data_IF_789690701857
#
_entry.id   IF_789690701857
#
_cell.length_a   1.000
_cell.length_b   1.000
_cell.length_c   1.000
_cell.angle_alpha   90.00
_cell.angle_beta   90.00
_cell.angle_gamma   90.00
#
_symmetry.space_group_name_H-M   'P 1'
#
loop_
_entity.id
_entity.type
_entity.pdbx_description
1 polymer ?
#
# COMPACT_ATOMS: atom_id res chain seq x y z
N UNK A 1 -17.34 -50.70 70.06
CA UNK A 1 -16.60 -50.33 69.40
C UNK A 1 -16.20 -49.06 68.58
N UNK A 2 -15.53 -48.07 68.65
CA UNK A 2 -15.06 -47.10 67.69
C UNK A 2 -13.62 -46.87 68.24
N UNK A 3 -12.49 -47.16 67.14
CA UNK A 3 -11.23 -46.95 67.25
C UNK A 3 -10.78 -45.43 66.97
N UNK A 4 -9.65 -44.93 67.53
CA UNK A 4 -8.33 -44.04 67.00
C UNK A 4 -8.48 -42.58 66.25
N UNK A 5 -8.25 -41.41 67.14
CA UNK A 5 -7.17 -40.86 67.10
C UNK A 5 -6.29 -40.39 65.97
N UNK A 6 -6.13 -39.66 65.48
CA UNK A 6 -4.49 -39.39 65.03
C UNK A 6 -4.46 -37.41 65.02
N UNK A 7 -3.86 -36.84 65.89
CA UNK A 7 -2.88 -36.49 66.19
C UNK A 7 -1.79 -36.03 64.84
N UNK A 8 -1.34 -34.94 64.59
CA UNK A 8 -0.67 -33.82 65.69
C UNK A 8 -0.01 -32.70 65.27
N UNK A 9 -0.04 -31.53 65.69
CA UNK A 9 0.71 -31.29 65.82
C UNK A 9 1.14 -29.90 64.59
N UNK A 10 1.24 -28.58 64.74
CA UNK A 10 1.55 -27.46 65.87
C UNK A 10 2.65 -26.83 65.30
N UNK A 11 3.03 -25.66 64.59
CA UNK A 11 3.30 -24.44 65.64
C UNK A 11 3.79 -23.09 64.69
N UNK A 12 3.18 -22.31 65.40
CA UNK A 12 3.07 -20.79 65.34
C UNK A 12 4.10 -20.07 64.94
N UNK A 13 4.44 -19.35 64.02
CA UNK A 13 5.39 -18.50 64.04
C UNK A 13 4.71 -17.02 63.41
N UNK A 14 4.75 -16.03 64.33
CA UNK A 14 4.47 -14.71 64.43
C UNK A 14 5.13 -13.68 63.19
N UNK A 15 4.16 -13.16 62.84
CA UNK A 15 4.61 -11.45 61.97
C UNK A 15 6.24 -11.29 61.56
N UNK A 16 6.25 -10.66 60.28
CA UNK A 16 6.67 -9.98 59.78
C UNK A 16 6.23 -9.10 58.36
N UNK A 17 5.98 -8.16 58.68
CA UNK A 17 4.92 -7.45 57.44
C UNK A 17 6.26 -6.84 56.55
N UNK A 18 5.64 -7.87 55.25
CA UNK A 18 5.95 -6.73 54.06
C UNK A 18 5.34 -7.29 52.71
N UNK A 19 4.52 -5.92 52.22
CA UNK A 19 4.07 -6.53 50.63
C UNK A 19 4.91 -6.82 49.93
N UNK A 20 4.95 -7.73 48.55
CA UNK A 20 5.26 -7.77 47.58
C UNK A 20 4.61 -8.46 46.65
N UNK A 21 3.57 -7.25 45.90
CA UNK A 21 2.94 -7.95 44.76
C UNK A 21 3.84 -7.95 43.73
N UNK A 22 4.43 -9.56 43.49
CA UNK A 22 4.94 -9.81 42.01
C UNK A 22 4.05 -10.14 40.76
N UNK A 23 2.90 -9.27 40.38
CA UNK A 23 2.19 -9.46 39.12
C UNK A 23 3.26 -9.30 38.14
N UNK A 24 3.92 -10.13 37.06
CA UNK A 24 4.37 -9.72 36.11
C UNK A 24 3.89 -9.64 34.69
N UNK A 25 3.51 -8.14 34.93
CA UNK A 25 2.76 -7.91 33.36
C UNK A 25 3.41 -7.53 32.28
N UNK A 26 3.83 -9.28 31.77
CA UNK A 26 4.25 -9.02 30.67
C UNK A 26 3.03 -8.07 29.40
N UNK A 27 3.26 -7.06 29.53
CA UNK A 27 2.64 -6.53 28.06
C UNK A 27 2.98 -6.23 26.92
N UNK A 28 2.69 -6.88 26.17
CA UNK A 28 3.16 -6.94 24.91
C UNK A 28 2.98 -5.50 24.18
N UNK A 29 4.30 -4.57 23.66
CA UNK A 29 3.81 -3.81 22.54
C UNK A 29 3.00 -4.30 21.36
N UNK A 30 2.28 -3.99 21.08
CA UNK A 30 1.95 -4.45 19.90
C UNK A 30 1.70 -3.25 19.19
N UNK A 31 2.87 -3.83 18.41
CA UNK A 31 3.24 -2.17 17.19
C UNK A 31 2.12 -2.00 16.72
N UNK A 32 1.55 -1.11 16.71
CA UNK A 32 0.04 -0.58 15.55
C UNK A 32 1.28 0.08 14.42
N UNK A 33 0.82 -0.87 13.11
CA UNK A 33 1.40 -0.52 12.34
C UNK A 33 0.22 0.23 11.54
N UNK A 34 0.85 2.00 11.30
CA UNK A 34 0.14 2.85 10.75
C UNK A 34 -0.31 2.70 9.47
N UNK A 35 -1.55 2.24 9.01
CA UNK A 35 -2.00 2.21 7.64
C UNK A 35 -2.43 3.19 7.10
N UNK A 36 -1.28 3.93 6.01
CA UNK A 36 -1.74 4.43 5.00
C UNK A 36 -2.64 4.59 4.24
N UNK A 37 -3.37 5.67 4.42
CA UNK A 37 -4.77 6.19 4.23
C UNK A 37 -4.73 6.86 2.55
N UNK A 38 -3.48 6.84 1.99
CA UNK A 38 -3.26 7.52 1.01
C UNK A 38 -2.18 7.26 -0.04
N UNK A 39 -3.42 7.37 -1.43
CA UNK A 39 -1.80 6.60 -2.39
C UNK A 39 -0.69 7.39 -2.70
N UNK A 40 -0.19 8.51 -2.10
CA UNK A 40 0.84 9.56 -1.92
C UNK A 40 1.75 7.97 -1.65
N UNK A 41 3.17 7.71 -2.12
CA UNK A 41 4.09 6.77 -1.83
C UNK A 41 4.85 6.38 -3.40
N UNK A 42 5.53 5.61 -3.50
CA UNK A 42 6.22 4.79 -4.18
C UNK A 42 5.53 2.91 -4.34
N UNK A 43 5.07 2.97 -5.66
CA UNK A 43 4.52 1.72 -6.11
C UNK A 43 4.99 0.78 -7.43
N UNK A 44 5.10 -0.74 -7.32
CA UNK A 44 5.67 -1.32 -8.15
C UNK A 44 4.28 -1.87 -9.12
N UNK A 45 4.10 -1.33 -10.27
CA UNK A 45 3.23 -1.69 -11.36
C UNK A 45 3.46 -3.21 -11.38
N UNK A 46 2.35 -3.87 -11.79
CA UNK A 46 2.04 -5.42 -12.21
C UNK A 46 1.87 -5.47 -13.67
N UNK A 47 2.43 -6.10 -14.25
CA UNK A 47 1.84 -6.70 -15.56
C UNK A 47 0.27 -7.28 -15.38
N UNK A 48 -0.56 -7.20 -15.60
CA UNK A 48 -1.57 -8.15 -15.36
C UNK A 48 -1.65 -9.17 -16.20
N UNK A 49 -1.25 -9.90 -17.48
CA UNK A 49 -0.67 -10.57 -18.43
C UNK A 49 0.06 -11.63 -17.74
N UNK A 50 1.16 -11.04 -17.13
CA UNK A 50 2.33 -12.25 -16.69
C UNK A 50 2.87 -12.19 -15.00
N UNK A 51 1.89 -11.17 -14.30
CA UNK A 51 2.23 -11.05 -12.95
C UNK A 51 3.34 -10.62 -12.36
N UNK A 52 4.44 -9.77 -13.43
CA UNK A 52 5.57 -9.60 -13.06
C UNK A 52 5.17 -7.89 -13.00
N UNK A 53 6.56 -7.47 -11.87
CA UNK A 53 6.67 -5.90 -11.74
C UNK A 53 7.11 -5.01 -12.79
N UNK A 54 6.67 -4.23 -13.22
CA UNK A 54 7.15 -3.51 -14.61
C UNK A 54 7.60 -2.35 -14.39
N UNK A 55 7.19 -1.75 -13.60
CA UNK A 55 7.79 -0.28 -13.13
C UNK A 55 7.81 0.24 -11.80
N UNK A 56 8.07 1.12 -11.16
CA UNK A 56 7.96 1.90 -10.56
C UNK A 56 7.36 3.06 -10.65
N UNK A 57 6.55 3.90 -9.40
CA UNK A 57 5.55 5.04 -9.90
C UNK A 57 5.40 5.57 -8.50
N UNK A 58 5.62 6.91 -8.23
CA UNK A 58 5.90 7.40 -7.38
C UNK A 58 4.49 8.39 -7.79
N UNK A 59 3.18 8.45 -6.76
CA UNK A 59 2.38 9.21 -6.13
C UNK A 59 2.53 10.12 -5.47
N UNK A 60 2.37 10.95 -6.18
CA UNK A 60 2.62 12.68 -4.98
C UNK A 60 1.23 13.59 -5.51
N UNK A 61 0.93 14.59 -4.37
CA UNK A 61 0.28 15.55 -4.45
C UNK A 61 0.37 16.79 -4.89
N UNK A 62 -0.49 17.53 -5.94
CA UNK A 62 0.68 18.75 -6.76
C UNK A 62 0.11 19.62 -5.76
N UNK A 63 -0.15 20.26 -4.59
CA UNK A 63 -0.23 21.06 -3.60
C UNK A 63 -1.47 21.68 -3.89
N UNK A 64 -2.84 21.26 -4.76
CA UNK A 64 -3.82 21.81 -4.58
C UNK A 64 -5.00 20.42 -4.51
N UNK A 65 -4.31 19.79 -3.69
CA UNK A 65 -5.72 17.90 -3.27
C UNK A 65 -5.49 17.14 -4.65
N UNK A 66 -4.67 17.34 -5.57
CA UNK A 66 -4.57 16.30 -6.98
C UNK A 66 -3.29 15.60 -6.40
N UNK A 67 -3.77 14.19 -7.30
CA UNK A 67 -2.82 13.12 -7.26
C UNK A 67 -2.42 12.75 -8.69
N UNK A 68 -0.86 12.91 -8.93
CA UNK A 68 -0.12 12.57 -10.12
C UNK A 68 0.61 11.61 -9.96
N UNK A 69 1.14 10.71 -10.63
CA UNK A 69 1.88 10.15 -10.72
C UNK A 69 3.37 9.94 -11.74
N UNK A 70 4.30 9.84 -11.56
CA UNK A 70 5.46 9.44 -12.20
C UNK A 70 6.51 8.29 -12.05
N UNK A 71 6.50 8.01 -13.70
CA UNK A 71 7.44 6.52 -13.34
C UNK A 71 9.12 7.17 -12.82
N UNK A 72 9.20 6.70 -11.93
CA UNK A 72 10.27 6.47 -11.40
C UNK A 72 11.77 6.03 -11.58
N UNK A 73 11.31 4.32 -12.02
CA UNK A 73 12.10 3.23 -12.74
C UNK A 73 11.36 2.25 -13.05
N UNK A 74 12.44 1.51 -14.35
CA UNK A 74 11.74 0.81 -15.21
C UNK A 74 12.14 -0.48 -14.43
N UNK A 75 11.41 -1.97 -14.50
CA UNK A 75 11.88 -3.44 -13.68
C UNK A 75 11.42 -4.40 -14.81
N UNK A 76 11.38 -4.39 -15.96
CA UNK A 76 11.23 -5.15 -17.03
C UNK A 76 12.59 -5.19 -17.73
N UNK A 77 12.91 -6.54 -18.33
CA UNK A 77 14.30 -5.78 -18.89
C UNK A 77 14.41 -4.97 -20.31
N UNK A 78 12.90 -4.77 -21.02
CA UNK A 78 13.09 -4.11 -22.03
C UNK A 78 12.99 -2.28 -21.57
N UNK A 79 12.80 -1.87 -20.19
CA UNK A 79 13.03 -0.84 -19.48
C UNK A 79 14.35 -0.41 -19.31
N UNK A 80 14.56 0.00 -20.64
CA UNK A 80 15.94 0.80 -20.70
C UNK A 80 15.83 2.65 -20.07
N UNK A 81 17.33 2.71 -19.92
CA UNK A 81 16.92 4.75 -19.02
C UNK A 81 16.78 5.46 -20.16
N UNK A 82 16.63 5.20 -21.41
CA UNK A 82 16.63 5.45 -22.46
C UNK A 82 15.31 5.75 -23.43
N UNK A 83 14.50 4.55 -22.88
CA UNK A 83 13.66 3.92 -23.54
C UNK A 83 12.34 5.22 -23.63
N UNK A 84 11.94 5.91 -25.16
CA UNK A 84 11.18 6.65 -24.82
C UNK A 84 9.82 6.37 -25.24
N UNK A 85 8.74 7.22 -25.00
CA UNK A 85 7.26 7.25 -25.56
C UNK A 85 7.27 7.31 -27.06
N UNK A 86 7.75 6.84 -28.02
CA UNK A 86 7.27 6.73 -29.62
C UNK A 86 5.41 6.91 -29.53
N UNK A 87 5.15 6.21 -28.96
CA UNK A 87 3.86 6.00 -29.87
C UNK A 87 2.76 6.56 -29.01
N UNK A 88 3.21 7.63 -27.85
CA UNK A 88 2.60 8.58 -27.65
C UNK A 88 2.38 9.87 -28.68
N UNK A 89 1.41 10.66 -28.44
CA UNK A 89 0.94 11.49 -29.66
C UNK A 89 1.03 13.00 -29.21
N UNK A 90 0.92 12.92 -27.59
CA UNK A 90 0.84 14.60 -27.56
C UNK A 90 2.31 15.50 -26.95
N UNK A 91 2.44 16.21 -25.79
CA UNK A 91 3.79 16.76 -26.06
C UNK A 91 4.95 15.75 -25.52
N UNK A 92 4.21 14.15 -24.30
CA UNK A 92 5.27 13.12 -24.05
C UNK A 92 5.99 12.47 -25.21
N UNK A 93 5.57 12.77 -26.59
CA UNK A 93 6.03 11.99 -27.48
C UNK A 93 7.74 12.50 -27.48
N UNK A 94 8.42 11.01 -27.88
CA UNK A 94 9.75 11.05 -28.25
C UNK A 94 10.29 11.29 -26.86
N UNK A 95 9.76 11.32 -25.65
CA UNK A 95 10.78 12.18 -24.06
C UNK A 95 10.54 10.57 -23.56
N UNK A 96 11.85 10.31 -22.64
CA UNK A 96 12.07 9.49 -21.86
C UNK A 96 10.51 9.14 -20.96
N UNK A 97 10.23 8.03 -20.29
CA UNK A 97 9.26 7.09 -19.96
C UNK A 97 10.03 7.61 -18.87
N UNK A 98 11.11 7.22 -18.46
CA UNK A 98 11.53 7.47 -17.15
C UNK A 98 11.88 8.69 -16.41
N UNK A 99 10.60 9.26 -15.24
CA UNK A 99 10.46 10.86 -15.15
C UNK A 99 9.18 11.20 -15.92
N UNK A 100 8.81 10.39 -16.53
CA UNK A 100 7.33 10.89 -17.44
C UNK A 100 6.37 10.84 -16.05
N UNK A 101 5.58 11.81 -16.23
CA UNK A 101 3.63 11.45 -15.43
C UNK A 101 3.10 11.02 -16.53
N UNK A 102 2.78 9.98 -16.03
CA UNK A 102 1.72 8.85 -16.59
C UNK A 102 0.03 8.94 -15.22
N UNK A 103 -0.03 9.26 -14.54
CA UNK A 103 -1.24 9.61 -14.03
C UNK A 103 -1.39 11.29 -13.91
N UNK A 104 -2.16 11.54 -13.50
CA UNK A 104 -2.60 13.01 -13.63
C UNK A 104 -4.46 13.28 -13.18
N UNK A 105 -4.11 14.70 -12.74
CA UNK A 105 -5.90 14.50 -11.99
C UNK A 105 -6.43 14.14 -11.10
N UNK A 106 -5.62 13.13 -10.51
CA UNK A 106 -6.50 12.41 -9.37
C UNK A 106 -7.02 13.00 -8.12
N UNK A 107 -8.67 12.95 -7.83
CA UNK A 107 -9.36 13.82 -7.00
C UNK A 107 -9.69 12.53 -6.03
N UNK A 108 -9.96 13.05 -4.94
CA UNK A 108 -10.19 12.23 -3.84
C UNK A 108 -12.00 12.26 -4.01
N UNK A 109 -12.53 11.16 -4.07
CA UNK A 109 -14.41 10.86 -4.30
C UNK A 109 -14.35 9.55 -3.62
N UNK A 110 -15.48 9.82 -2.48
CA UNK A 110 -15.76 9.07 -1.39
C UNK A 110 -14.15 8.12 -0.57
N UNK A 111 -14.44 6.67 -0.59
CA UNK A 111 -13.64 5.67 -0.42
C UNK A 111 -11.93 5.57 -1.21
N UNK A 112 -12.13 6.59 -2.46
CA UNK A 112 -11.39 6.21 -3.61
C UNK A 112 -11.01 7.72 -4.25
N UNK A 113 -9.91 7.92 -5.37
CA UNK A 113 -9.87 8.52 -6.27
C UNK A 113 -10.34 8.49 -8.04
N UNK A 114 -10.64 9.34 -8.58
CA UNK A 114 -11.58 9.75 -9.77
C UNK A 114 -11.08 10.66 -10.50
N UNK A 115 -12.01 10.45 -12.11
CA UNK A 115 -11.72 12.02 -12.83
C UNK A 115 -10.23 12.25 -13.24
N UNK A 116 -9.30 11.16 -12.69
CA UNK A 116 -7.67 11.81 -13.42
C UNK A 116 -7.74 10.83 -14.68
N UNK A 117 -6.65 10.97 -15.30
CA UNK A 117 -6.11 9.99 -16.67
C UNK A 117 -4.86 8.90 -16.10
N UNK A 118 -5.07 8.19 -17.27
CA UNK A 118 -3.64 7.72 -17.03
C UNK A 118 -3.27 7.34 -18.68
N UNK A 119 -1.67 7.26 -18.51
CA UNK A 119 -1.23 7.62 -20.05
C UNK A 119 -0.39 5.86 -19.89
N UNK A 120 -1.13 4.98 -20.94
CA UNK A 120 0.08 3.60 -20.99
C UNK A 120 1.54 3.88 -22.47
N UNK A 121 2.24 4.11 -22.23
CA UNK A 121 3.23 4.43 -22.61
C UNK A 121 3.42 3.48 -24.06
N UNK A 122 3.42 2.04 -23.79
CA UNK A 122 3.25 1.16 -24.96
C UNK A 122 2.00 1.19 -26.39
N UNK A 123 1.21 2.17 -25.73
CA UNK A 123 0.51 2.25 -27.32
C UNK A 123 0.18 3.38 -27.37
N UNK A 124 0.44 4.64 -26.08
CA UNK A 124 0.44 5.98 -26.33
C UNK A 124 -0.84 6.91 -25.92
N UNK A 125 -1.57 5.58 -25.76
CA UNK A 125 -3.23 5.99 -25.12
C UNK A 125 -3.46 6.66 -24.02
N UNK A 126 -4.32 7.31 -23.69
CA UNK A 126 -4.67 7.82 -22.05
C UNK A 126 -5.79 7.85 -22.20
N UNK A 127 -6.24 6.80 -21.01
CA UNK A 127 -7.54 6.31 -20.65
C UNK A 127 -8.21 7.46 -19.54
N UNK A 128 -9.37 7.52 -18.98
CA UNK A 128 -9.50 8.16 -17.68
C UNK A 128 -9.55 6.90 -16.42
N UNK A 129 -9.15 7.33 -15.69
CA UNK A 129 -8.86 6.56 -14.67
C UNK A 129 -9.18 6.87 -13.27
N UNK A 130 -9.23 5.63 -12.06
CA UNK A 130 -9.63 5.83 -11.18
C UNK A 130 -9.11 4.37 -10.51
N UNK A 131 -8.91 4.98 -8.78
CA UNK A 131 -7.72 3.80 -7.92
C UNK A 131 -8.44 3.80 -6.95
N UNK A 132 -8.30 2.81 -6.00
CA UNK A 132 -8.63 2.97 -4.37
C UNK A 132 -7.50 2.01 -3.79
N UNK A 133 -7.21 2.14 -2.54
CA UNK A 133 -6.40 1.16 -1.56
C UNK A 133 -7.33 -0.14 -1.25
N UNK A 134 -6.78 -1.38 -1.44
CA UNK A 134 -6.82 -2.30 -0.35
C UNK A 134 -5.62 -2.61 0.39
N UNK A 135 -5.93 -3.93 0.99
CA UNK A 135 -5.42 -4.79 1.98
C UNK A 135 -4.61 -3.74 2.93
N UNK A 136 -5.10 -2.40 3.52
CA UNK A 136 -4.59 -1.69 4.71
C UNK A 136 -3.78 -0.50 4.17
N UNK A 137 -3.84 -0.31 2.68
CA UNK A 137 -2.88 0.64 2.26
C UNK A 137 -1.71 -0.26 1.31
N UNK A 138 -1.63 -1.16 1.31
CA UNK A 138 -0.94 -2.25 0.73
C UNK A 138 -1.00 -2.24 -0.54
N UNK A 139 -1.88 -2.20 -1.06
CA UNK A 139 -2.12 -2.36 -2.61
C UNK A 139 -3.01 -1.18 -3.49
N UNK A 140 -2.58 -0.82 -4.86
CA UNK A 140 -3.47 0.25 -5.08
C UNK A 140 -3.99 0.09 -6.40
N UNK A 141 -5.17 -0.21 -6.63
CA UNK A 141 -6.25 -1.01 -7.36
C UNK A 141 -6.35 0.24 -8.43
N UNK A 142 -5.36 0.22 -9.65
CA UNK A 142 -5.77 1.48 -10.65
C UNK A 142 -6.58 0.95 -12.22
N UNK A 143 -7.43 1.73 -12.46
CA UNK A 143 -8.28 1.18 -13.58
C UNK A 143 -8.50 2.34 -14.54
N UNK A 144 -7.89 1.71 -15.67
CA UNK A 144 -7.88 2.85 -17.21
C UNK A 144 -8.92 2.19 -18.09
N UNK A 145 -9.71 3.14 -18.39
CA UNK A 145 -11.60 2.57 -19.47
C UNK A 145 -11.36 4.11 -20.11
N UNK A 146 -12.04 3.13 -21.32
CA UNK A 146 -12.42 4.32 -22.03
C UNK A 146 -13.66 4.93 -22.08
N UNK A 147 -14.65 5.95 -22.41
CA UNK A 147 -15.88 6.16 -22.03
C UNK A 147 -16.60 5.94 -20.67
N UNK A 148 -16.79 4.73 -20.62
CA UNK A 148 -17.63 4.15 -19.39
C UNK A 148 -16.78 2.87 -18.92
N UNK A 149 -16.56 2.98 -17.29
CA UNK A 149 -15.88 2.04 -16.46
C UNK A 149 -16.05 0.60 -16.94
N UNK A 150 -17.08 0.14 -16.92
CA UNK A 150 -16.84 -1.08 -17.51
C UNK A 150 -16.51 -1.73 -18.68
N UNK A 151 -15.73 -0.60 -19.91
CA UNK A 151 -14.56 -1.17 -20.87
C UNK A 151 -13.30 -0.35 -20.35
N UNK A 152 -12.99 -1.07 -19.72
CA UNK A 152 -11.49 -0.75 -19.07
C UNK A 152 -10.55 -2.21 -18.63
N UNK A 153 -9.46 -1.97 -18.27
CA UNK A 153 -8.70 -2.86 -17.23
C UNK A 153 -8.14 -2.84 -16.18
N UNK A 154 -7.67 -2.94 -14.88
CA UNK A 154 -7.89 -2.72 -13.55
C UNK A 154 -6.40 -3.51 -13.82
N UNK A 155 -5.05 -3.01 -13.11
CA UNK A 155 -3.92 -3.25 -12.16
C UNK A 155 -3.51 -3.52 -10.92
N UNK A 156 -3.48 -4.08 -9.92
CA UNK A 156 -3.28 -4.21 -8.98
C UNK A 156 -1.66 -4.03 -8.92
N UNK A 157 -1.60 -2.57 -7.96
CA UNK A 157 0.58 -2.36 -7.98
C UNK A 157 0.41 -2.48 -6.48
N UNK A 158 1.56 -3.13 -5.93
CA UNK A 158 1.87 -3.34 -4.84
C UNK A 158 2.75 -1.96 -4.17
N UNK A 159 2.65 -1.57 -2.93
CA UNK A 159 3.43 -0.51 -2.31
C UNK A 159 4.62 -0.96 -1.76
N UNK A 160 6.35 -0.19 -2.73
CA UNK A 160 7.23 -0.27 -2.06
C UNK A 160 7.34 0.08 -0.56
N UNK A 161 8.11 -1.26 0.23
CA UNK A 161 8.37 -1.22 1.85
C UNK A 161 9.43 -0.66 1.77
#
# INVERSE_FOLDING_TARGET
MNRSNGRTAAFAARAATRLALAGALLGGAIAAQAQSTTPVGVWHTIDDQTGKPKAVVQISDDGNGQLNGKVINGLDPTSKPDRKCTACTDERKDQPIIGMTIIDGMKKTGDGWDDGHILDPENGKVYRCKMHLEDSGKKLVVRGYLGISLLGRSQTWTREQ
#
